data_IF_902186155702
#
_entry.id   IF_902186155702
#
_cell.length_a   1.000
_cell.length_b   1.000
_cell.length_c   1.000
_cell.angle_alpha   90.00
_cell.angle_beta   90.00
_cell.angle_gamma   90.00
#
_symmetry.space_group_name_H-M   'P 1'
#
loop_
_entity.id
_entity.type
_entity.pdbx_description
1 polymer ?
#
# COMPACT_ATOMS: atom_id res chain seq x y z
N UNK A 1 3.90 -8.03 10.36
CA UNK A 1 6.20 -7.93 10.24
C UNK A 1 6.28 -6.83 9.13
N UNK A 2 5.71 -7.23 8.26
CA UNK A 2 6.43 -6.16 6.96
C UNK A 2 6.28 -4.73 6.95
N UNK A 3 5.36 -4.10 8.31
CA UNK A 3 5.14 -2.38 8.50
C UNK A 3 5.65 -2.47 9.58
N UNK A 4 6.13 -3.10 10.92
CA UNK A 4 6.32 -2.86 11.63
C UNK A 4 7.89 -3.53 11.79
N UNK A 5 8.60 -3.00 11.86
CA UNK A 5 10.48 -3.82 11.99
C UNK A 5 10.43 -4.75 13.00
N UNK A 6 10.54 -3.55 14.39
CA UNK A 6 10.78 -4.22 16.19
C UNK A 6 9.58 -4.96 16.38
N UNK A 7 9.77 -6.27 16.96
CA UNK A 7 8.61 -7.16 17.58
C UNK A 7 8.17 -6.50 18.91
N UNK A 8 9.47 -5.61 19.53
CA UNK A 8 9.23 -4.27 20.87
C UNK A 8 8.76 -3.17 20.42
N UNK A 9 8.24 -2.81 19.52
CA UNK A 9 7.44 -1.58 19.59
C UNK A 9 5.95 -1.46 20.24
N UNK A 10 5.74 -0.66 20.76
CA UNK A 10 4.81 -0.62 21.60
C UNK A 10 3.42 -0.08 20.01
N UNK A 11 2.05 -1.30 20.54
CA UNK A 11 1.58 -0.45 19.69
C UNK A 11 -0.27 -0.19 20.69
N UNK A 12 -0.54 0.71 19.71
CA UNK A 12 -1.67 0.75 20.31
C UNK A 12 -3.07 0.60 18.62
N UNK A 13 -4.01 -0.27 19.05
CA UNK A 13 -5.07 -0.99 18.41
C UNK A 13 -6.65 0.01 17.75
N UNK A 14 -6.76 -0.19 16.84
CA UNK A 14 -7.49 0.93 16.11
C UNK A 14 -8.68 -0.27 15.15
N UNK A 15 -9.51 -0.75 15.77
CA UNK A 15 -10.22 -1.78 14.96
C UNK A 15 -11.56 -1.80 15.04
N UNK A 16 -12.42 -2.30 14.09
CA UNK A 16 -13.54 -2.31 14.13
C UNK A 16 -14.03 -2.73 15.71
N UNK A 17 -15.33 -2.47 15.97
CA UNK A 17 -16.12 -3.16 17.30
C UNK A 17 -16.09 -4.64 17.84
N UNK A 18 -15.88 -5.18 18.62
CA UNK A 18 -15.45 -6.82 18.95
C UNK A 18 -14.46 -7.38 18.37
N UNK A 19 -13.26 -6.95 17.61
CA UNK A 19 -12.28 -7.33 17.09
C UNK A 19 -10.89 -7.16 18.24
N UNK A 20 -11.08 -6.25 18.79
CA UNK A 20 -9.90 -6.31 19.87
C UNK A 20 -9.05 -7.13 20.29
N UNK A 21 -9.90 -8.11 21.18
CA UNK A 21 -9.30 -9.43 21.32
C UNK A 21 -8.39 -10.14 20.29
N UNK A 22 -9.14 -10.33 19.23
CA UNK A 22 -8.54 -11.23 18.03
C UNK A 22 -7.65 -10.31 17.33
N UNK A 23 -7.40 -9.88 17.20
CA UNK A 23 -6.34 -8.70 16.67
C UNK A 23 -5.35 -8.67 17.88
N UNK A 24 -5.40 -8.42 18.89
CA UNK A 24 -4.35 -8.58 20.11
C UNK A 24 -3.69 -10.44 19.93
N UNK A 25 -4.33 -11.24 19.68
CA UNK A 25 -4.10 -12.58 19.97
C UNK A 25 -3.33 -13.18 18.62
N UNK A 26 -4.08 -12.12 17.48
CA UNK A 26 -2.93 -12.51 15.71
C UNK A 26 -1.85 -11.88 16.10
N UNK A 27 -1.49 -10.78 16.66
CA UNK A 27 -0.27 -10.15 16.76
C UNK A 27 0.17 -10.94 17.91
N UNK A 28 0.17 -11.50 18.99
CA UNK A 28 1.13 -11.94 20.05
C UNK A 28 1.68 -13.13 19.61
N UNK A 29 1.05 -14.09 18.56
CA UNK A 29 1.19 -15.20 17.81
C UNK A 29 2.08 -14.77 16.70
N UNK A 30 2.21 -13.60 16.40
CA UNK A 30 4.45 -13.37 15.61
C UNK A 30 4.94 -12.54 16.31
N UNK A 31 4.64 -12.58 17.71
CA UNK A 31 6.00 -11.78 18.72
C UNK A 31 5.78 -10.34 18.88
N UNK A 32 4.36 -9.87 18.82
CA UNK A 32 4.38 -8.36 19.08
C UNK A 32 3.16 -8.50 20.24
N UNK A 33 3.89 -8.57 21.78
CA UNK A 33 3.24 -9.01 22.97
C UNK A 33 3.35 -7.19 23.40
N UNK A 34 3.68 -6.40 23.06
CA UNK A 34 3.79 -4.75 23.66
C UNK A 34 2.05 -4.45 23.78
N UNK A 35 1.43 -4.38 23.60
CA UNK A 35 -0.16 -3.93 23.21
C UNK A 35 -0.16 -3.06 24.58
N UNK A 36 -0.31 -1.76 23.99
CA UNK A 36 -0.40 -0.93 24.86
C UNK A 36 -2.50 -0.97 25.22
N UNK A 37 -3.31 -1.26 24.35
CA UNK A 37 -4.39 -0.98 24.69
C UNK A 37 -5.35 -1.04 23.23
N UNK A 38 -6.81 -0.69 23.15
CA UNK A 38 -7.08 0.11 21.84
C UNK A 38 -7.54 1.12 22.30
N UNK A 39 -8.65 1.73 21.09
CA UNK A 39 -9.20 2.70 20.88
C UNK A 39 -10.62 2.52 21.46
N UNK A 40 -11.33 2.54 22.47
CA UNK A 40 -12.56 2.38 22.48
C UNK A 40 -13.53 3.01 21.45
N UNK A 41 -14.65 2.04 20.64
CA UNK A 41 -15.12 2.72 19.72
C UNK A 41 -14.33 3.11 18.27
N UNK A 42 -13.11 2.36 18.22
CA UNK A 42 -12.81 2.45 16.96
C UNK A 42 -12.23 4.05 16.64
N UNK A 43 -12.15 3.72 15.14
CA UNK A 43 -11.93 5.14 13.89
C UNK A 43 -13.51 5.87 14.65
N UNK A 44 -14.36 5.67 14.51
CA UNK A 44 -15.64 6.45 14.70
C UNK A 44 -16.07 7.36 15.67
N UNK A 45 -15.33 6.87 16.72
CA UNK A 45 -15.43 7.55 17.97
C UNK A 45 -14.41 8.41 18.29
N UNK A 46 -13.13 7.82 17.19
CA UNK A 46 -12.00 9.31 16.82
C UNK A 46 -12.30 10.36 16.09
N UNK A 47 -13.07 9.81 14.81
CA UNK A 47 -13.72 10.97 14.00
C UNK A 47 -14.92 12.10 14.38
N UNK A 48 -15.72 11.42 15.48
CA UNK A 48 -16.60 12.07 15.99
C UNK A 48 -16.31 13.10 17.40
N UNK A 49 -14.96 12.74 17.57
CA UNK A 49 -14.41 13.66 18.67
C UNK A 49 -14.00 15.03 17.77
N UNK A 50 -14.02 15.07 16.63
CA UNK A 50 -13.22 16.34 16.19
C UNK A 50 -11.84 16.55 16.29
N UNK A 51 -11.33 15.20 16.16
CA UNK A 51 -9.86 15.29 16.14
C UNK A 51 -9.24 15.00 14.21
N UNK A 52 -7.80 15.62 14.04
CA UNK A 52 -7.86 15.01 12.73
C UNK A 52 -7.89 14.29 11.61
N UNK A 53 -8.89 13.64 10.86
CA UNK A 53 -8.79 12.34 10.10
C UNK A 53 -8.35 13.01 8.60
N UNK A 54 -7.72 12.26 7.79
CA UNK A 54 -7.17 12.59 6.40
C UNK A 54 -7.71 11.10 5.72
N UNK A 55 -8.00 11.55 4.19
CA UNK A 55 -8.38 10.36 3.17
C UNK A 55 -7.43 10.33 2.31
N UNK A 56 -7.00 8.95 1.98
CA UNK A 56 -6.40 8.79 0.65
C UNK A 56 -7.19 9.15 -0.96
N UNK A 57 -6.16 10.32 -1.34
CA UNK A 57 -7.24 10.66 -2.98
C UNK A 57 -6.79 8.97 -3.87
N UNK A 58 -8.00 8.62 -3.86
CA UNK A 58 -8.59 7.22 -4.67
C UNK A 58 -9.10 7.92 -6.25
N UNK A 59 -8.99 6.78 -7.37
CA UNK A 59 -9.25 6.77 -8.70
C UNK A 59 -9.89 5.67 -8.97
N UNK A 60 -10.48 5.79 -9.86
CA UNK A 60 -10.74 4.67 -10.39
C UNK A 60 -9.39 3.90 -11.46
N UNK A 61 -9.30 2.86 -12.24
CA UNK A 61 -8.67 2.42 -12.79
C UNK A 61 -8.73 3.18 -14.59
N UNK A 62 -10.19 3.04 -14.52
CA UNK A 62 -10.71 4.03 -16.30
C UNK A 62 -9.87 5.55 -15.79
N UNK A 63 -9.97 6.29 -14.83
CA UNK A 63 -9.65 7.47 -14.69
C UNK A 63 -7.86 7.75 -14.96
N UNK A 64 -7.04 6.89 -14.29
CA UNK A 64 -6.26 6.64 -14.25
C UNK A 64 -5.81 6.30 -15.85
N UNK A 65 -6.50 5.60 -16.81
CA UNK A 65 -5.75 5.13 -17.80
C UNK A 65 -6.27 6.76 -18.94
N UNK A 66 -7.02 7.81 -18.59
CA UNK A 66 -6.93 8.61 -18.89
C UNK A 66 -6.28 9.54 -18.70
N UNK A 67 -5.58 9.47 -17.32
CA UNK A 67 -4.73 10.91 -17.12
C UNK A 67 -3.04 9.94 -17.39
N UNK A 68 -2.97 8.81 -17.75
CA UNK A 68 -1.65 8.27 -17.77
C UNK A 68 -0.97 8.44 -19.11
N UNK A 69 0.47 9.03 -19.17
CA UNK A 69 1.36 8.91 -19.89
C UNK A 69 2.72 8.56 -19.87
N UNK A 70 3.81 8.55 -20.45
CA UNK A 70 5.12 7.92 -20.26
C UNK A 70 5.64 8.79 -19.10
N UNK A 71 5.07 9.87 -18.59
CA UNK A 71 5.82 10.85 -18.14
C UNK A 71 5.32 10.98 -16.62
N UNK A 72 4.49 9.61 -16.57
CA UNK A 72 3.93 9.86 -15.07
C UNK A 72 4.76 9.01 -14.35
N UNK A 73 4.85 9.41 -12.81
CA UNK A 73 5.35 8.32 -12.08
C UNK A 73 4.52 7.33 -11.69
N UNK A 74 4.83 5.82 -11.35
CA UNK A 74 3.77 5.08 -10.96
C UNK A 74 4.57 4.15 -9.96
N UNK A 75 3.91 4.34 -9.14
CA UNK A 75 4.65 2.96 -8.50
C UNK A 75 3.46 1.90 -7.77
N UNK A 76 4.39 0.62 -8.02
CA UNK A 76 4.09 -0.24 -7.94
C UNK A 76 4.33 -1.42 -6.36
N UNK A 77 3.51 -1.30 -5.47
CA UNK A 77 3.85 -1.53 -3.92
C UNK A 77 3.27 -3.20 -4.27
N UNK A 78 3.51 -3.90 -4.99
CA UNK A 78 3.70 -5.51 -4.79
C UNK A 78 5.28 -6.05 -4.96
N UNK A 79 5.44 -7.26 -4.57
CA UNK A 79 6.36 -7.85 -4.49
C UNK A 79 6.95 -7.97 -5.56
N UNK A 80 8.25 -8.06 -5.76
CA UNK A 80 8.84 -8.38 -7.25
C UNK A 80 9.14 -9.15 -7.75
N UNK A 81 8.34 -10.39 -7.54
CA UNK A 81 7.58 -11.50 -8.51
C UNK A 81 6.33 -11.39 -9.23
N UNK A 82 6.02 -10.39 -8.57
CA UNK A 82 4.05 -10.18 -9.14
C UNK A 82 4.87 -8.92 -10.12
N UNK A 83 5.29 -7.82 -9.79
CA UNK A 83 5.75 -6.84 -10.73
C UNK A 83 6.53 -7.58 -12.24
N UNK A 84 7.35 -8.68 -11.72
CA UNK A 84 8.07 -9.01 -12.71
C UNK A 84 7.28 -10.11 -13.71
N UNK A 85 6.73 -10.72 -13.31
CA UNK A 85 5.62 -11.25 -14.18
C UNK A 85 4.56 -10.62 -14.97
N UNK A 86 3.71 -9.02 -14.79
CA UNK A 86 3.25 -8.17 -15.39
C UNK A 86 3.44 -6.97 -14.87
N UNK A 87 3.44 -5.63 -15.20
CA UNK A 87 3.01 -4.71 -14.50
C UNK A 87 2.72 -3.30 -15.16
N UNK A 88 2.47 -2.57 -15.49
CA UNK A 88 2.41 -0.97 -16.33
C UNK A 88 3.39 -0.71 -16.74
N UNK A 89 3.50 -0.27 -17.54
CA UNK A 89 4.69 0.06 -18.61
C UNK A 89 5.11 1.09 -18.26
N UNK A 90 6.53 1.37 -17.80
CA UNK A 90 7.40 2.51 -17.11
C UNK A 90 6.68 2.63 -15.62
N UNK A 91 6.39 1.53 -15.08
CA UNK A 91 5.90 1.55 -13.69
C UNK A 91 6.94 1.23 -12.56
N UNK A 92 7.77 1.98 -11.46
CA UNK A 92 8.18 1.13 -10.59
C UNK A 92 8.16 0.66 -9.59
N UNK A 93 8.67 -0.79 -9.62
CA UNK A 93 8.24 -1.47 -8.14
C UNK A 93 9.17 -0.84 -7.38
N UNK A 94 8.11 -0.89 -5.85
CA UNK A 94 8.82 -0.53 -4.53
C UNK A 94 7.65 -1.01 -3.87
N UNK A 95 8.60 -2.11 -3.72
CA UNK A 95 7.40 -3.32 -2.31
C UNK A 95 7.38 -2.63 -1.30
N UNK A 96 6.08 -2.88 -0.52
CA UNK A 96 5.63 -2.54 0.67
C UNK A 96 6.44 -2.67 2.02
N UNK A 97 6.93 -4.08 1.83
CA UNK A 97 7.86 -4.79 2.92
C UNK A 97 9.17 -4.40 2.71
N UNK A 98 9.74 -3.24 1.71
CA UNK A 98 10.75 -2.73 1.64
C UNK A 98 10.85 -0.99 1.72
N UNK A 99 9.08 -0.88 2.18
CA UNK A 99 9.02 0.95 2.41
C UNK A 99 10.21 1.83 2.86
N UNK A 100 10.62 1.31 4.11
CA UNK A 100 11.44 2.03 5.10
C UNK A 100 12.63 2.30 4.23
N UNK A 101 13.30 1.08 3.17
CA UNK A 101 14.31 1.44 2.14
C UNK A 101 14.33 2.87 1.42
N UNK A 102 13.38 2.27 0.45
CA UNK A 102 13.11 3.17 -0.74
C UNK A 102 12.26 4.32 -0.80
N UNK A 103 11.58 4.82 0.28
CA UNK A 103 11.32 5.91 1.18
C UNK A 103 12.10 6.86 0.69
N UNK A 104 13.46 7.00 1.73
CA UNK A 104 14.62 7.74 1.72
C UNK A 104 15.34 8.36 0.34
N UNK A 105 14.98 7.33 -0.69
CA UNK A 105 15.30 7.59 -1.68
C UNK A 105 14.71 8.30 -2.68
N UNK A 106 12.88 8.21 -2.12
CA UNK A 106 12.06 8.56 -3.63
C UNK A 106 11.72 10.15 -3.60
N UNK A 107 12.19 10.36 -4.72
CA UNK A 107 11.38 11.77 -5.40
C UNK A 107 10.46 12.37 -5.07
N UNK A 108 10.05 13.09 -3.83
CA UNK A 108 8.25 13.00 -3.54
C UNK A 108 8.31 14.60 -3.67
N UNK A 109 8.70 15.37 -4.74
CA UNK A 109 8.44 16.95 -5.73
C UNK A 109 7.22 16.38 -6.65
N UNK A 110 7.18 15.27 -7.05
CA UNK A 110 6.90 15.42 -8.89
C UNK A 110 5.21 13.90 -7.96
N UNK A 111 4.24 14.44 -8.33
CA UNK A 111 2.57 13.84 -8.19
C UNK A 111 2.90 12.13 -9.39
N UNK A 112 2.13 11.55 -8.17
CA UNK A 112 2.48 9.62 -8.73
C UNK A 112 1.38 9.11 -8.62
N UNK A 113 1.29 7.81 -9.16
CA UNK A 113 0.23 7.24 -8.54
C UNK A 113 0.88 5.68 -7.97
N UNK A 114 -0.31 5.41 -6.87
CA UNK A 114 0.05 4.19 -6.48
C UNK A 114 -0.58 2.89 -6.53
N UNK A 115 -0.22 1.93 -6.32
CA UNK A 115 -1.31 0.68 -6.63
C UNK A 115 -0.67 -0.02 -6.19
N UNK A 116 -1.42 -1.45 -5.61
CA UNK A 116 -0.70 -3.01 -5.47
C UNK A 116 -2.02 -3.72 -6.56
N UNK A 117 -1.94 -5.18 -6.04
CA UNK A 117 -2.53 -6.32 -6.78
C UNK A 117 -4.25 -6.00 -6.40
N UNK A 118 -4.72 -5.48 -5.60
CA UNK A 118 -6.42 -5.55 -5.40
C UNK A 118 -6.44 -3.71 -4.20
N UNK A 119 -5.39 -3.48 -3.95
CA UNK A 119 -5.82 -2.21 -3.29
C UNK A 119 -5.49 -2.53 -1.82
N UNK A 120 -5.22 -3.32 -1.53
CA UNK A 120 -5.28 -3.51 0.41
C UNK A 120 -3.52 -3.33 0.29
N UNK A 121 -2.95 -3.45 -0.10
CA UNK A 121 -1.17 -2.75 0.46
C UNK A 121 -1.20 -1.99 -0.46
N UNK A 122 -1.67 -1.12 -1.40
CA UNK A 122 -1.31 0.23 -1.46
C UNK A 122 -1.58 1.36 -0.52
N UNK A 123 -3.27 0.81 -0.06
CA UNK A 123 -3.77 1.54 1.11
C UNK A 123 -2.81 1.92 2.20
N UNK A 124 -2.22 0.61 2.72
CA UNK A 124 -1.12 0.84 3.84
C UNK A 124 -0.09 1.54 3.24
N UNK A 125 0.60 1.51 2.21
CA UNK A 125 1.65 2.33 2.14
C UNK A 125 1.03 3.79 2.03
N UNK A 126 0.11 4.49 1.12
CA UNK A 126 -1.00 5.62 1.29
C UNK A 126 -0.42 5.83 2.79
N UNK A 127 -1.34 4.92 3.80
CA UNK A 127 -0.82 4.98 4.94
C UNK A 127 0.55 6.02 5.97
N UNK A 128 1.08 5.27 5.31
CA UNK A 128 2.95 5.30 5.47
C UNK A 128 3.36 6.39 5.04
N UNK A 129 2.88 6.73 3.59
CA UNK A 129 3.61 8.11 2.99
C UNK A 129 3.01 9.14 3.56
N UNK A 130 1.56 9.23 3.96
CA UNK A 130 0.78 10.02 4.43
C UNK A 130 1.49 10.71 5.91
N UNK A 131 1.83 9.43 6.97
CA UNK A 131 2.60 10.17 7.92
C UNK A 131 3.70 10.49 7.95
N UNK A 132 4.31 10.30 6.72
CA UNK A 132 5.59 11.22 6.58
C UNK A 132 5.79 12.24 5.76
N UNK A 133 4.33 12.79 5.53
CA UNK A 133 4.11 14.32 4.97
C UNK A 133 4.02 13.87 3.24
N UNK A 134 4.47 12.89 2.68
CA UNK A 134 4.15 12.65 1.23
C UNK A 134 2.39 12.70 1.11
N UNK A 135 2.08 13.61 0.06
CA UNK A 135 0.49 13.63 -0.08
C UNK A 135 0.09 13.90 -0.91
N UNK A 136 0.82 14.44 -2.23
CA UNK A 136 0.60 14.31 -4.11
C UNK A 136 0.35 13.42 -4.76
N UNK A 137 -0.25 12.27 -4.15
CA UNK A 137 -0.17 11.03 -5.27
C UNK A 137 -1.89 10.33 -5.30
N UNK A 138 -2.00 9.79 -6.14
CA UNK A 138 -3.58 9.12 -5.96
C UNK A 138 -3.28 7.75 -5.88
N UNK A 139 -4.24 6.80 -5.45
CA UNK A 139 -4.43 5.64 -5.08
C UNK A 139 -5.20 4.91 -5.95
N UNK A 140 -5.04 4.23 -6.70
CA UNK A 140 -5.78 3.63 -7.96
C UNK A 140 -6.44 2.23 -7.19
N UNK A 141 -7.60 2.53 -7.31
CA UNK A 141 -8.85 1.63 -6.81
C UNK A 141 -8.88 0.37 -7.11
N UNK A 142 -9.12 -0.98 -6.57
CA UNK A 142 -8.49 -2.29 -7.08
C UNK A 142 -7.73 -2.64 -7.71
N UNK A 143 -6.30 -1.51 -7.90
CA UNK A 143 -5.18 -1.84 -8.00
C UNK A 143 -4.96 -2.89 -9.56
N UNK A 144 -3.65 -3.30 -9.32
CA UNK A 144 -3.01 -4.26 -10.83
C UNK A 144 -4.87 -4.40 -11.30
N UNK A 145 -4.95 -5.97 -10.40
CA UNK A 145 -6.15 -6.48 -10.89
C UNK A 145 -7.28 -5.87 -11.77
N UNK A 146 -7.53 -4.43 -11.66
CA UNK A 146 -8.70 -3.16 -12.17
C UNK A 146 -7.81 -2.93 -13.45
N UNK A 147 -6.72 -2.59 -13.31
CA UNK A 147 -5.77 -2.36 -14.47
C UNK A 147 -5.53 -2.96 -15.43
N UNK A 148 -5.21 -4.14 -15.04
CA UNK A 148 -5.38 -5.19 -15.98
C UNK A 148 -6.41 -5.13 -17.44
N UNK A 149 -7.73 -4.82 -16.71
CA UNK A 149 -8.56 -4.96 -17.46
C UNK A 149 -8.90 -3.39 -18.60
N UNK A 150 -7.80 -2.45 -18.08
CA UNK A 150 -8.13 -1.70 -18.98
C UNK A 150 -6.94 -1.63 -20.11
N UNK A 151 -6.93 -0.71 -21.05
CA UNK A 151 -6.36 -0.57 -22.23
C UNK A 151 -4.50 -0.30 -21.96
N UNK A 152 -4.08 0.19 -20.47
CA UNK A 152 -3.07 0.85 -19.96
C UNK A 152 -1.92 0.20 -20.92
N UNK A 153 -0.71 0.27 -22.00
CA UNK A 153 0.42 -0.34 -21.74
C UNK A 153 0.54 -0.92 -20.31
N UNK A 154 0.67 -2.54 -20.56
CA UNK A 154 1.49 -3.40 -19.69
C UNK A 154 2.35 -4.24 -20.42
N UNK A 155 3.26 -4.46 -19.88
CA UNK A 155 4.40 -5.67 -20.11
C UNK A 155 3.65 -6.84 -20.53
N UNK A 156 4.50 -7.61 -21.49
CA UNK A 156 4.65 -9.02 -21.35
C UNK A 156 4.30 -10.01 -20.33
N UNK A 157 3.01 -10.91 -20.00
CA UNK A 157 2.61 -11.97 -19.39
C UNK A 157 3.91 -12.46 -19.41
N UNK A 158 4.98 -13.06 -18.44
CA UNK A 158 5.99 -13.61 -18.11
C UNK A 158 5.43 -14.70 -16.76
N UNK A 159 5.30 -15.87 -16.98
CA UNK A 159 5.38 -17.12 -16.08
C UNK A 159 6.50 -17.16 -15.19
N UNK A 160 6.24 -17.58 -13.94
CA UNK A 160 7.25 -18.08 -13.01
C UNK A 160 8.17 -18.92 -13.19
N UNK A 161 7.48 -19.95 -13.81
CA UNK A 161 8.88 -20.84 -14.24
C UNK A 161 9.76 -20.68 -15.49
N UNK A 162 9.34 -19.33 -16.40
CA UNK A 162 10.49 -18.80 -17.17
C UNK A 162 11.47 -17.44 -16.25
N UNK A 163 11.17 -17.29 -15.49
CA UNK A 163 11.29 -15.91 -14.05
C UNK A 163 12.66 -16.84 -13.87
N UNK A 164 12.67 -17.81 -13.25
CA UNK A 164 13.71 -18.66 -12.55
C UNK A 164 14.84 -19.32 -13.77
N UNK A 165 14.56 -19.04 -14.76
CA UNK A 165 15.69 -19.59 -15.51
C UNK A 165 16.64 -18.57 -15.82
N UNK A 166 15.85 -17.05 -15.48
CA UNK A 166 17.01 -15.79 -16.03
C UNK A 166 17.82 -15.35 -14.87
N UNK A 167 17.18 -16.03 -13.93
CA UNK A 167 18.06 -15.85 -12.57
C UNK A 167 18.95 -16.92 -12.12
#
# INVERSE_FOLDING_TARGET
>A
GSVIGDVKTPILLITAPGREEETAMRLTRVGFDHLLGHLSGGFETWAASGREVDTVNRISPQTFEAEWNKEKYVLDVRKETEYAAEHVDEAYNKPLDCINSWFMEMDDSKPFYLHCAGGYRSMIAASILKSRGVHNFKEVDGGFAAIAKTQLPKTDFMCQSKLQKLS
#
